data_IF_216738507898
#
_entry.id   IF_216738507898
#
_cell.length_a   1.000
_cell.length_b   1.000
_cell.length_c   1.000
_cell.angle_alpha   90.00
_cell.angle_beta   90.00
_cell.angle_gamma   90.00
#
_symmetry.space_group_name_H-M   'P 1'
#
loop_
_entity.id
_entity.type
_entity.pdbx_description
1 polymer ?
#
# COMPACT_ATOMS: atom_id res chain seq x y z
N UNK A 1 23.25 -10.88 -17.95
CA UNK A 1 23.19 -10.01 -17.17
C UNK A 1 22.08 -9.26 -16.54
N UNK A 2 21.08 -8.42 -17.10
CA UNK A 2 19.80 -7.97 -16.92
C UNK A 2 19.31 -8.95 -16.18
N UNK A 3 18.62 -10.65 -16.87
CA UNK A 3 18.07 -11.24 -16.29
C UNK A 3 18.38 -11.45 -14.39
N UNK A 4 19.88 -11.84 -14.22
CA UNK A 4 20.02 -12.36 -12.90
C UNK A 4 20.09 -10.87 -12.11
N UNK A 5 20.40 -9.37 -12.68
CA UNK A 5 19.87 -8.43 -11.67
C UNK A 5 18.31 -8.88 -11.21
N UNK A 6 17.47 -8.57 -12.16
CA UNK A 6 15.71 -8.53 -12.06
C UNK A 6 15.52 -9.68 -10.65
N UNK A 7 16.44 -10.76 -11.05
CA UNK A 7 16.38 -12.12 -10.14
C UNK A 7 16.59 -12.16 -8.44
N UNK A 8 17.97 -11.34 -8.61
CA UNK A 8 18.46 -10.48 -7.18
C UNK A 8 17.79 -9.19 -6.54
N UNK A 9 17.58 -8.71 -7.34
CA UNK A 9 16.18 -7.43 -6.92
C UNK A 9 15.11 -7.50 -6.52
N UNK A 10 14.29 -8.99 -7.37
CA UNK A 10 13.05 -9.50 -6.75
C UNK A 10 13.20 -10.15 -5.52
N UNK A 11 14.45 -10.90 -5.09
CA UNK A 11 14.86 -11.62 -3.50
C UNK A 11 14.55 -10.59 -2.70
N UNK A 12 15.55 -9.37 -2.98
CA UNK A 12 15.98 -8.66 -2.34
C UNK A 12 14.50 -7.50 -1.82
N UNK A 13 13.85 -7.51 -2.93
CA UNK A 13 12.55 -6.67 -2.64
C UNK A 13 11.56 -7.86 -1.57
N UNK A 14 11.44 -8.74 -1.97
CA UNK A 14 10.62 -9.68 -0.99
C UNK A 14 11.16 -10.28 0.08
N UNK A 15 12.54 -9.63 0.31
CA UNK A 15 12.88 -10.00 2.32
C UNK A 15 12.44 -8.59 2.76
N UNK A 16 12.76 -7.35 2.36
CA UNK A 16 12.55 -5.71 2.65
C UNK A 16 10.68 -5.78 2.52
N UNK A 17 10.02 -6.27 2.01
CA UNK A 17 8.87 -5.87 1.77
C UNK A 17 8.82 -4.82 0.85
N UNK A 18 8.92 -4.81 -0.10
CA UNK A 18 9.18 -3.32 -0.38
C UNK A 18 8.88 -3.80 -1.97
N UNK A 19 7.78 -2.95 -2.08
CA UNK A 19 6.80 -3.04 -3.88
C UNK A 19 7.46 -1.70 -4.34
N UNK A 20 8.48 -0.66 -4.03
CA UNK A 20 9.34 -0.43 -5.13
C UNK A 20 10.18 -1.01 -5.64
N UNK A 21 11.04 -1.76 -4.58
CA UNK A 21 12.03 -2.70 -5.25
C UNK A 21 11.83 -3.67 -6.53
N UNK A 22 10.14 -4.75 -5.53
CA UNK A 22 9.47 -5.91 -5.96
C UNK A 22 9.10 -4.87 -8.05
N UNK A 23 8.80 -3.27 -8.01
CA UNK A 23 8.72 -3.08 -9.24
C UNK A 23 10.20 -2.76 -10.09
N UNK A 24 10.85 -2.45 -9.67
CA UNK A 24 12.53 -2.04 -9.62
C UNK A 24 12.76 -3.29 -10.95
N UNK A 25 12.43 -4.68 -10.10
CA UNK A 25 13.07 -5.97 -10.43
C UNK A 25 12.20 -6.62 -11.98
N UNK A 26 11.01 -6.40 -11.84
CA UNK A 26 9.99 -6.31 -13.09
C UNK A 26 10.44 -5.35 -14.19
N UNK A 27 10.88 -4.02 -13.80
CA UNK A 27 11.84 -3.02 -14.70
C UNK A 27 12.19 -3.71 -15.61
N UNK A 28 13.70 -4.11 -14.52
CA UNK A 28 14.62 -5.11 -15.61
C UNK A 28 14.34 -6.31 -16.30
N UNK A 29 13.38 -6.87 -15.52
CA UNK A 29 12.68 -7.84 -16.45
C UNK A 29 11.93 -7.51 -18.08
N UNK A 30 11.89 -6.57 -17.76
CA UNK A 30 11.05 -6.14 -19.06
C UNK A 30 11.66 -5.79 -19.89
N UNK A 31 12.77 -4.81 -19.42
CA UNK A 31 13.58 -4.36 -20.51
C UNK A 31 14.63 -5.35 -20.99
N UNK A 32 15.03 -6.84 -19.93
CA UNK A 32 15.60 -7.58 -20.85
C UNK A 32 15.21 -8.29 -21.73
N UNK A 33 13.42 -8.19 -21.86
CA UNK A 33 12.60 -8.74 -22.54
C UNK A 33 12.66 -7.97 -24.08
N UNK A 34 12.71 -6.73 -23.56
CA UNK A 34 12.04 -5.82 -24.85
C UNK A 34 13.52 -5.89 -25.35
N UNK A 35 14.66 -5.98 -24.72
CA UNK A 35 16.07 -6.00 -25.55
C UNK A 35 16.74 -7.16 -26.31
N UNK A 36 16.09 -8.25 -25.89
CA UNK A 36 16.12 -9.50 -26.91
C UNK A 36 15.29 -9.24 -28.03
N UNK A 37 13.78 -8.83 -27.51
CA UNK A 37 12.68 -9.13 -29.17
C UNK A 37 14.07 -8.05 -29.90
N UNK A 38 14.37 -6.86 -29.40
CA UNK A 38 14.90 -6.21 -30.73
C UNK A 38 16.41 -6.59 -31.17
N UNK A 39 17.06 -6.92 -30.37
CA UNK A 39 17.91 -8.23 -31.15
C UNK A 39 17.64 -8.71 -31.91
N UNK A 40 16.84 -9.73 -32.06
CA UNK A 40 15.95 -10.95 -32.97
C UNK A 40 15.74 -9.93 -34.34
N UNK A 41 15.22 -9.29 -33.79
CA UNK A 41 14.13 -8.52 -34.98
C UNK A 41 15.56 -7.98 -36.01
N UNK A 42 16.35 -7.17 -35.18
CA UNK A 42 17.76 -6.44 -36.10
C UNK A 42 18.63 -7.88 -37.02
N UNK A 43 19.05 -8.51 -36.14
CA UNK A 43 19.54 -9.98 -36.78
C UNK A 43 18.81 -10.27 -38.05
N UNK A 44 17.56 -10.81 -37.62
CA UNK A 44 16.86 -11.32 -38.83
C UNK A 44 16.47 -10.13 -40.21
N UNK A 45 16.61 -8.84 -40.05
CA UNK A 45 16.70 -8.43 -40.78
C UNK A 45 18.19 -8.31 -41.74
N UNK A 46 18.95 -8.30 -40.68
CA UNK A 46 20.56 -8.29 -41.25
C UNK A 46 20.83 -9.46 -42.11
N UNK A 47 20.18 -10.70 -41.54
CA UNK A 47 20.64 -11.85 -42.32
C UNK A 47 19.40 -12.67 -43.50
N UNK A 48 18.54 -11.83 -43.97
CA UNK A 48 17.32 -12.02 -44.83
C UNK A 48 17.67 -11.27 -46.10
N UNK A 49 18.32 -10.12 -46.12
CA UNK A 49 18.70 -9.26 -47.17
C UNK A 49 17.52 -8.25 -48.07
N UNK A 50 17.96 -7.84 -48.86
CA UNK A 50 17.08 -7.39 -49.68
C UNK A 50 15.59 -7.38 -49.80
N UNK A 51 14.80 -6.89 -49.15
CA UNK A 51 13.22 -6.75 -49.36
C UNK A 51 12.69 -7.39 -47.93
N UNK A 52 13.16 -7.22 -47.02
CA UNK A 52 13.20 -7.74 -45.53
C UNK A 52 13.09 -6.00 -44.76
N UNK A 53 13.28 -5.01 -45.40
CA UNK A 53 13.27 -3.67 -44.88
C UNK A 53 12.54 -3.52 -43.85
N UNK A 54 11.24 -3.52 -44.14
CA UNK A 54 10.18 -3.09 -43.44
C UNK A 54 9.79 -4.18 -42.49
N UNK A 55 11.03 -5.46 -42.12
CA UNK A 55 10.52 -6.14 -41.13
C UNK A 55 11.18 -5.17 -39.69
N UNK A 56 11.88 -4.41 -39.99
CA UNK A 56 12.75 -3.60 -38.52
C UNK A 56 11.82 -2.75 -37.87
N UNK A 57 11.00 -2.04 -38.75
CA UNK A 57 9.77 -0.64 -38.41
C UNK A 57 8.81 -1.73 -37.56
N UNK A 58 8.48 -3.18 -38.49
CA UNK A 58 7.13 -4.00 -37.38
C UNK A 58 7.64 -4.20 -35.71
N UNK A 59 9.19 -5.09 -36.13
CA UNK A 59 10.14 -5.14 -34.69
C UNK A 59 9.34 -3.91 -33.97
N UNK A 60 10.11 -2.98 -34.44
CA UNK A 60 9.94 -1.65 -34.09
C UNK A 60 8.97 -1.51 -33.14
N UNK A 61 7.77 -1.40 -33.94
CA UNK A 61 6.54 -0.96 -33.13
C UNK A 61 5.89 -1.96 -32.18
N UNK A 62 6.06 -3.24 -32.51
CA UNK A 62 5.94 -4.68 -31.51
C UNK A 62 6.74 -4.51 -30.37
N UNK A 63 7.87 -3.84 -30.24
CA UNK A 63 8.80 -3.62 -29.23
C UNK A 63 8.58 -2.49 -28.55
N UNK A 64 7.42 -1.23 -29.39
CA UNK A 64 7.08 0.27 -28.68
C UNK A 64 5.93 -0.58 -28.04
N UNK A 65 4.94 -1.14 -28.41
CA UNK A 65 3.68 -1.95 -27.89
C UNK A 65 4.25 -2.42 -26.46
N UNK A 66 5.25 -3.19 -26.62
CA UNK A 66 5.78 -3.96 -25.29
C UNK A 66 6.22 -2.96 -23.84
N UNK A 67 6.72 -2.23 -24.57
CA UNK A 67 7.57 -0.98 -23.78
C UNK A 67 6.70 -0.07 -22.94
N UNK A 68 5.51 0.25 -24.00
CA UNK A 68 4.01 1.31 -23.82
C UNK A 68 3.33 0.35 -22.69
N UNK A 69 2.80 -1.19 -22.65
CA UNK A 69 2.15 -1.79 -21.75
C UNK A 69 2.97 -1.86 -20.98
N UNK A 70 3.92 -1.95 -20.48
CA UNK A 70 5.03 -2.64 -19.38
C UNK A 70 4.97 -1.14 -18.54
N UNK A 71 5.21 0.08 -19.02
CA UNK A 71 5.41 1.26 -18.68
C UNK A 71 3.46 1.28 -18.11
N UNK A 72 2.34 1.81 -18.58
CA UNK A 72 1.28 1.88 -18.32
C UNK A 72 1.04 0.84 -16.97
N UNK A 73 1.06 -0.29 -16.54
CA UNK A 73 1.33 -1.49 -16.27
C UNK A 73 2.26 -0.94 -14.12
N UNK A 74 2.94 -0.25 -14.67
CA UNK A 74 3.88 0.33 -13.41
C UNK A 74 3.39 1.44 -13.57
N UNK A 75 2.58 2.52 -13.97
CA UNK A 75 2.15 3.63 -13.78
C UNK A 75 1.13 3.15 -12.77
N UNK A 76 -0.03 2.53 -13.27
CA UNK A 76 -1.28 1.95 -12.71
C UNK A 76 -0.72 1.86 -11.32
N UNK A 77 0.29 1.08 -10.60
CA UNK A 77 0.80 -0.01 -9.43
C UNK A 77 0.96 1.64 -8.58
N UNK A 78 2.03 2.19 -9.02
CA UNK A 78 2.93 3.53 -8.95
C UNK A 78 1.32 4.61 -7.88
N UNK A 79 0.37 5.17 -8.57
CA UNK A 79 -0.79 5.16 -8.86
C UNK A 79 -1.69 5.02 -6.98
N UNK A 80 -1.87 3.39 -7.98
CA UNK A 80 -2.45 2.74 -6.72
C UNK A 80 -1.75 2.86 -5.18
N UNK A 81 -0.49 2.80 -5.19
CA UNK A 81 0.47 2.93 -3.62
C UNK A 81 0.02 4.54 -3.10
N UNK A 82 0.34 5.23 -4.38
CA UNK A 82 -0.53 7.00 -4.03
C UNK A 82 -1.76 7.26 -3.10
N UNK A 83 -2.39 6.73 -4.01
CA UNK A 83 -3.47 6.86 -3.30
C UNK A 83 -4.29 6.20 -1.82
N UNK A 84 -3.05 5.72 -1.37
CA UNK A 84 -3.08 5.49 -0.13
C UNK A 84 -3.95 4.02 0.27
N UNK A 85 -3.60 2.95 -0.85
CA UNK A 85 -4.85 1.88 -0.81
C UNK A 85 -4.65 0.99 1.12
N UNK A 86 -5.79 0.62 1.11
CA UNK A 86 -6.17 0.17 2.53
C UNK A 86 -4.88 -1.08 2.28
N UNK A 87 -4.26 -1.53 3.23
CA UNK A 87 -3.67 -2.81 3.11
C UNK A 87 -4.76 -4.33 3.61
N UNK A 88 -3.84 -5.39 3.20
CA UNK A 88 -4.65 -6.46 2.97
C UNK A 88 -5.63 -6.60 4.03
N UNK A 89 -6.54 -6.87 4.05
CA UNK A 89 -7.92 -7.31 5.44
C UNK A 89 -7.45 -8.10 6.33
N UNK A 90 -6.54 -8.83 6.36
CA UNK A 90 -5.78 -9.93 7.22
C UNK A 90 -4.80 -9.04 8.12
N UNK A 91 -4.40 -7.91 7.72
CA UNK A 91 -4.04 -7.22 8.44
C UNK A 91 -4.59 -6.23 9.22
N UNK A 92 -5.39 -5.49 8.91
CA UNK A 92 -6.32 -5.00 9.80
C UNK A 92 -7.47 -5.53 10.71
N UNK A 93 -7.12 -6.63 10.45
CA UNK A 93 -8.15 -7.76 11.46
C UNK A 93 -7.09 -8.69 12.43
N UNK A 94 -6.01 -8.45 12.05
CA UNK A 94 -5.25 -9.00 13.31
C UNK A 94 -4.74 -7.89 14.23
N UNK A 95 -4.81 -6.52 13.58
CA UNK A 95 -4.67 -5.40 14.81
C UNK A 95 -5.65 -5.16 15.12
N UNK A 96 -6.74 -5.74 14.91
CA UNK A 96 -7.77 -5.29 16.08
C UNK A 96 -7.93 -6.69 16.91
N UNK A 97 -7.56 -7.34 16.48
CA UNK A 97 -7.42 -8.92 17.40
C UNK A 97 -6.87 -8.24 18.18
N UNK A 98 -5.65 -8.09 18.06
CA UNK A 98 -4.31 -7.40 19.64
C UNK A 98 -5.38 -6.51 19.79
N UNK A 99 -5.86 -5.71 19.78
CA UNK A 99 -5.81 -4.27 20.20
C UNK A 99 -7.32 -4.65 21.40
N UNK A 100 -8.34 -5.96 20.56
CA UNK A 100 -9.40 -6.20 21.31
C UNK A 100 -9.00 -6.97 22.53
N UNK A 101 -7.61 -7.70 22.93
CA UNK A 101 -7.07 -8.39 23.05
C UNK A 101 -6.37 -7.54 24.31
N UNK A 102 -6.18 -6.41 24.91
CA UNK A 102 -5.54 -5.58 25.39
C UNK A 102 -7.26 -5.59 26.69
N UNK A 103 -6.60 -6.26 27.97
CA UNK A 103 -7.49 -5.67 29.08
C UNK A 103 -7.34 -4.15 29.31
N UNK A 104 -8.82 -3.75 29.46
CA UNK A 104 -9.59 -2.44 29.85
C UNK A 104 -10.10 -2.17 28.09
N UNK A 105 -9.86 -2.97 27.17
CA UNK A 105 -10.46 -2.01 26.08
C UNK A 105 -12.12 -2.99 25.65
N UNK A 106 -12.70 -1.86 25.51
CA UNK A 106 -14.27 -2.33 25.57
C UNK A 106 -14.86 -2.28 24.23
N UNK A 107 -14.56 -1.74 23.40
CA UNK A 107 -14.46 -1.56 21.84
C UNK A 107 -13.27 -0.93 21.11
N UNK A 108 -13.76 -1.31 19.49
CA UNK A 108 -12.52 -0.76 18.69
C UNK A 108 -13.38 0.12 17.61
N UNK A 109 -14.25 1.30 18.01
CA UNK A 109 -14.86 2.38 16.96
C UNK A 109 -14.42 2.45 15.38
N UNK A 110 -13.22 2.94 15.51
CA UNK A 110 -12.56 2.64 14.47
C UNK A 110 -11.14 2.49 14.08
N UNK A 111 -10.96 1.66 12.82
CA UNK A 111 -9.95 1.24 12.79
C UNK A 111 -9.08 1.64 11.25
N UNK A 112 -8.33 2.02 10.84
CA UNK A 112 -7.60 2.52 9.73
C UNK A 112 -6.07 2.24 9.90
N UNK A 113 -5.73 1.11 8.81
CA UNK A 113 -4.21 0.96 8.72
C UNK A 113 -3.79 1.63 7.18
N UNK A 114 -2.78 2.50 7.37
CA UNK A 114 -2.41 2.66 5.87
C UNK A 114 -0.84 2.41 5.63
N UNK A 115 -0.58 2.47 4.37
CA UNK A 115 0.46 1.71 3.91
C UNK A 115 1.38 2.91 3.57
N UNK A 116 2.75 3.58 4.10
CA UNK A 116 3.66 4.45 3.59
C UNK A 116 5.06 3.92 3.25
N UNK A 117 5.38 3.49 2.31
CA UNK A 117 6.30 2.81 1.52
C UNK A 117 6.46 1.24 2.03
N UNK A 118 7.46 0.65 2.78
CA UNK A 118 7.23 -0.34 3.68
C UNK A 118 6.70 -0.58 4.78
N UNK A 119 6.91 0.54 5.44
CA UNK A 119 5.60 0.64 6.40
C UNK A 119 4.65 0.85 6.76
N UNK A 120 4.01 0.44 7.67
CA UNK A 120 2.43 0.41 8.15
C UNK A 120 2.65 1.41 9.58
N UNK A 121 1.22 2.66 9.37
CA UNK A 121 0.81 3.43 10.24
C UNK A 121 -0.53 2.62 10.85
N UNK A 122 -0.90 2.73 11.71
CA UNK A 122 -2.65 2.69 12.08
C UNK A 122 -3.04 3.39 12.89
N UNK A 123 -4.19 3.82 12.74
CA UNK A 123 -4.46 4.87 12.84
C UNK A 123 -6.30 3.79 13.97
N UNK A 124 -6.30 4.14 15.15
CA UNK A 124 -7.21 3.60 16.15
C UNK A 124 -8.09 4.15 17.05
N UNK A 125 -9.42 4.16 17.31
CA UNK A 125 -10.11 4.27 18.15
C UNK A 125 -10.80 3.28 18.69
N UNK A 126 -9.62 4.04 20.51
CA UNK A 126 -10.05 2.80 21.41
C UNK A 126 -10.92 3.01 22.79
N UNK A 127 -12.31 2.32 22.88
CA UNK A 127 -13.00 2.54 23.67
C UNK A 127 -13.05 1.99 25.06
N UNK A 128 -13.28 2.75 26.03
CA UNK A 128 -12.70 2.07 27.75
C UNK A 128 -14.12 3.08 28.50
N UNK A 129 -13.89 2.45 29.73
CA UNK A 129 -15.06 3.38 30.43
C UNK A 129 -14.86 4.76 30.62
N UNK A 130 -16.01 5.36 30.56
CA UNK A 130 -15.99 7.29 30.51
C UNK A 130 -15.56 7.51 31.79
N UNK A 131 -15.38 7.11 32.93
CA UNK A 131 -15.14 7.47 34.31
C UNK A 131 -13.42 7.38 34.54
N UNK A 132 -12.76 6.50 33.32
CA UNK A 132 -11.38 6.55 33.67
C UNK A 132 -10.52 7.62 33.58
N UNK A 133 -9.59 8.02 34.84
CA UNK A 133 -8.60 8.76 34.81
C UNK A 133 -7.55 9.31 33.50
N UNK A 134 -7.50 9.99 33.14
CA UNK A 134 -6.43 10.40 31.52
C UNK A 134 -5.43 9.62 31.94
N UNK A 135 -4.61 9.34 33.56
CA UNK A 135 -3.28 8.83 33.34
C UNK A 135 -3.62 7.26 33.13
N UNK A 136 -5.27 7.03 33.50
CA UNK A 136 -5.14 5.41 33.24
C UNK A 136 -5.68 5.41 32.14
N UNK A 137 -6.44 5.59 31.28
CA UNK A 137 -6.77 6.03 29.39
C UNK A 137 -4.96 6.07 28.63
N UNK A 138 -4.23 7.04 29.08
CA UNK A 138 -2.98 7.26 28.64
C UNK A 138 -2.24 5.56 28.85
N UNK A 139 -2.03 5.31 29.85
CA UNK A 139 -1.68 3.90 30.10
C UNK A 139 -2.34 2.82 29.33
N UNK A 140 -3.43 2.67 29.14
CA UNK A 140 -4.14 1.93 28.47
C UNK A 140 -4.07 2.02 26.74
N UNK A 141 -4.33 3.21 26.27
CA UNK A 141 -3.52 3.39 24.96
C UNK A 141 -2.09 3.07 24.45
N UNK A 142 -1.17 3.45 25.88
CA UNK A 142 0.19 2.49 25.65
C UNK A 142 0.35 1.18 25.59
N UNK A 143 -0.99 0.60 26.50
CA UNK A 143 -0.64 -0.81 26.17
C UNK A 143 -0.92 -1.50 24.63
N UNK A 144 -1.93 -0.67 24.14
CA UNK A 144 -2.44 -1.18 23.42
C UNK A 144 -1.88 -0.81 21.84
N UNK A 145 -0.57 0.20 21.66
CA UNK A 145 0.10 0.90 21.15
C UNK A 145 1.33 -0.59 20.94
N UNK A 146 1.81 -0.61 21.73
CA UNK A 146 2.99 -1.82 22.56
C UNK A 146 2.51 -2.97 21.81
N UNK A 147 1.45 -3.70 22.18
CA UNK A 147 0.37 -4.73 21.76
C UNK A 147 0.73 -5.26 19.88
N UNK A 148 0.10 -4.04 19.71
CA UNK A 148 -0.08 -3.87 18.18
C UNK A 148 1.39 -3.82 17.79
N UNK A 149 1.88 -2.95 17.66
CA UNK A 149 3.63 -2.49 17.42
C UNK A 149 4.69 -4.06 17.74
N UNK A 150 4.42 -5.06 18.73
CA UNK A 150 4.84 -6.18 18.92
C UNK A 150 4.03 -7.43 18.53
N UNK A 151 2.64 -7.73 17.79
CA UNK A 151 2.20 -8.47 17.34
C UNK A 151 2.29 -8.65 15.68
N UNK A 152 2.60 -7.28 15.30
CA UNK A 152 2.37 -7.16 13.95
C UNK A 152 3.67 -6.76 13.21
N UNK A 153 4.17 -7.54 12.13
CA UNK A 153 5.57 -7.35 11.63
C UNK A 153 5.38 -5.69 10.46
N UNK A 154 6.27 -4.70 10.77
CA UNK A 154 6.08 -3.24 9.82
C UNK A 154 5.24 -2.30 10.32
N UNK A 155 4.86 -2.80 11.37
CA UNK A 155 4.03 -1.71 11.81
C UNK A 155 5.32 -0.13 12.80
N UNK A 156 5.08 1.01 12.06
CA UNK A 156 6.27 1.83 12.58
C UNK A 156 5.98 2.61 13.15
N UNK A 157 4.53 2.89 12.89
CA UNK A 157 3.35 3.73 14.02
C UNK A 157 2.18 3.74 14.29
N UNK A 158 1.64 3.95 15.52
CA UNK A 158 0.22 3.81 16.00
C UNK A 158 -0.18 4.99 16.39
N UNK A 159 -1.08 5.56 16.57
CA UNK A 159 -2.01 6.75 16.46
C UNK A 159 -2.86 6.21 17.36
N UNK A 160 -3.36 6.79 18.74
CA UNK A 160 -4.58 5.79 19.87
C UNK A 160 -5.39 6.68 20.18
N UNK A 161 -6.39 7.03 19.79
CA UNK A 161 -7.82 7.85 20.08
C UNK A 161 -7.99 6.99 21.10
N UNK A 162 -8.30 7.87 22.06
CA UNK A 162 -9.49 6.54 23.61
C UNK A 162 -10.41 7.58 23.40
N UNK A 163 -11.47 7.19 23.32
CA UNK A 163 -13.21 7.28 23.61
C UNK A 163 -13.72 7.02 24.54
N UNK A 164 -14.85 7.46 25.24
CA UNK A 164 -15.40 6.75 25.92
C UNK A 164 -16.55 5.81 25.68
N UNK A 165 -16.82 4.61 26.18
CA UNK A 165 -17.58 3.27 25.82
C UNK A 165 -18.97 4.46 26.27
N UNK A 166 -19.70 4.85 25.29
CA UNK A 166 -20.49 4.88 25.16
C UNK A 166 -22.37 3.80 25.19
N UNK A 167 -22.42 2.54 25.42
CA UNK A 167 -22.91 1.70 25.50
C UNK A 167 -24.48 1.82 25.12
N UNK A 168 -24.75 1.52 23.46
CA UNK A 168 -26.07 1.89 22.88
C UNK A 168 -26.35 3.67 22.68
N UNK A 169 -25.47 4.32 22.54
CA UNK A 169 -25.75 5.82 22.33
C UNK A 169 -25.40 6.64 21.23
N UNK A 170 -25.12 5.40 19.88
CA UNK A 170 -24.14 6.32 19.24
C UNK A 170 -24.88 6.27 17.73
N UNK A 171 -26.02 6.25 17.59
CA UNK A 171 -26.86 6.55 16.13
C UNK A 171 -27.44 7.69 16.06
N UNK A 172 -27.26 8.92 17.07
CA UNK A 172 -27.47 9.93 16.76
C UNK A 172 -26.74 11.49 16.04
N UNK A 173 -25.69 11.08 16.93
CA UNK A 173 -24.36 12.11 16.85
C UNK A 173 -23.68 12.52 15.78
N UNK A 174 -23.77 11.61 15.31
CA UNK A 174 -22.75 11.81 13.33
C UNK A 174 -24.11 12.57 12.67
N UNK A 175 -24.49 13.19 12.64
CA UNK A 175 -25.58 13.88 12.10
C UNK A 175 -25.31 14.97 11.98
N UNK A 176 -24.85 15.48 13.03
CA UNK A 176 -24.51 17.23 13.78
C UNK A 176 -23.23 17.63 13.14
N UNK A 177 -21.83 16.44 13.11
CA UNK A 177 -20.23 17.13 12.83
C UNK A 177 -20.01 17.42 11.44
N UNK A 178 -20.92 16.95 10.46
CA UNK A 178 -21.24 17.36 8.95
C UNK A 178 -21.51 18.34 8.80
N UNK A 179 -21.97 19.50 9.14
CA UNK A 179 -22.47 20.83 8.65
C UNK A 179 -21.02 21.30 8.24
N UNK A 180 -20.77 21.30 7.42
CA UNK A 180 -19.52 22.48 6.91
C UNK A 180 -20.39 23.70 7.42
N UNK A 181 -19.22 24.65 7.95
CA UNK A 181 -20.05 26.15 8.48
C UNK A 181 -20.04 26.79 6.80
N UNK A 182 -19.54 26.75 6.51
CA UNK A 182 -19.71 27.54 4.75
C UNK A 182 -21.05 28.01 3.88
N UNK A 183 -22.00 26.74 4.14
CA UNK A 183 -22.98 26.98 2.86
C UNK A 183 -24.06 28.17 3.06
N UNK A 184 -24.03 28.73 4.39
CA UNK A 184 -24.58 29.96 4.55
C UNK A 184 -24.52 31.50 4.50
N UNK A 185 -23.16 31.24 3.60
CA UNK A 185 -23.05 33.03 2.76
C UNK A 185 -24.02 33.56 1.88
N UNK A 186 -24.92 34.50 2.42
CA UNK A 186 -25.51 34.71 1.30
C UNK A 186 -25.16 36.12 0.20
N UNK A 187 -25.40 35.43 -1.15
CA UNK A 187 -25.08 35.87 -2.41
C UNK A 187 -25.14 37.49 -2.61
#
# INVERSE_FOLDING_TARGET
VKWLVSRRVKAAGAEIGSRAVEADAWHHLSDAVTSAAAFVGISVALVMGPGWEPADDWAALVAAGVIFANGALMLKGALFDLMDRTPEAKVVAEVRRIAEGVEGVLAIEKLAVRRAGINLFVDIHVQAPGLLPLEQAHTLGGKVKSAIRSGVKGIAGVLVHMEPFTGLRAESVDREHHSDPTRDLPA
#
